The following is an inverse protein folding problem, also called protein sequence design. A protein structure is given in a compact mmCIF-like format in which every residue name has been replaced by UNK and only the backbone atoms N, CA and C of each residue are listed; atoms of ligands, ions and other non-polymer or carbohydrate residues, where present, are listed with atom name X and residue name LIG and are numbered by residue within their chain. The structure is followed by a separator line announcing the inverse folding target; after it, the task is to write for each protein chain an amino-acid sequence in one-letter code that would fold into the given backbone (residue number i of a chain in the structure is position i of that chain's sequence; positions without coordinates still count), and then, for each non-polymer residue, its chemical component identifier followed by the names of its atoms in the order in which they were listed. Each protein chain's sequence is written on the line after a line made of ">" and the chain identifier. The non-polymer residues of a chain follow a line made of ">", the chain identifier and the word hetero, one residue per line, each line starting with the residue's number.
data_IF_936285781831
#
_entry.id   IF_936285781831
#
_cell.length_a   1.000
_cell.length_b   1.000
_cell.length_c   1.000
_cell.angle_alpha   90.00
_cell.angle_beta   90.00
_cell.angle_gamma   90.00
#
_symmetry.space_group_name_H-M   'P 1'
#
loop_
_entity.id
_entity.type
_entity.pdbx_description
1 polymer ?
#
# COMPACT_ATOMS: atom_id res chain seq x y z
N UNK A 1 -11.42 -57.87 16.21
CA UNK A 1 -11.77 -56.35 16.38
C UNK A 1 -9.84 -56.02 16.77
N UNK A 2 -9.87 -55.24 15.31
CA UNK A 2 -8.37 -54.47 15.91
C UNK A 2 -8.30 -52.85 14.96
N UNK A 3 -7.85 -52.08 15.76
CA UNK A 3 -7.88 -50.92 15.35
C UNK A 3 -6.85 -50.78 14.60
N UNK A 4 -6.45 -50.27 13.26
CA UNK A 4 -5.57 -49.77 12.89
C UNK A 4 -5.47 -47.84 12.92
N UNK A 5 -5.13 -47.35 13.93
CA UNK A 5 -4.41 -46.15 13.92
C UNK A 5 -3.31 -45.69 12.54
N UNK A 6 -3.97 -45.04 11.52
CA UNK A 6 -3.32 -44.28 10.69
C UNK A 6 -2.55 -43.19 10.99
N UNK A 7 -1.43 -43.17 11.27
CA UNK A 7 -0.41 -42.26 11.59
C UNK A 7 0.12 -41.17 10.17
N UNK A 8 -0.66 -40.14 9.77
CA UNK A 8 -0.68 -39.55 8.52
C UNK A 8 1.03 -38.58 9.60
N UNK A 9 1.81 -38.63 8.55
CA UNK A 9 3.21 -38.33 8.62
C UNK A 9 2.83 -36.56 7.57
N UNK A 10 3.62 -35.83 8.49
CA UNK A 10 3.32 -34.02 8.40
C UNK A 10 4.84 -33.93 7.60
N UNK A 11 4.81 -33.67 6.83
CA UNK A 11 5.91 -33.65 6.26
C UNK A 11 6.79 -32.15 7.00
N UNK A 12 8.02 -32.58 7.23
CA UNK A 12 8.45 -31.16 7.86
C UNK A 12 9.34 -30.18 6.54
N UNK A 13 9.04 -28.92 6.80
CA UNK A 13 9.64 -27.83 6.18
C UNK A 13 10.91 -27.86 6.46
N UNK A 14 11.84 -27.16 6.22
CA UNK A 14 13.30 -26.75 5.95
C UNK A 14 13.36 -24.99 6.68
N UNK A 15 13.60 -24.85 8.16
CA UNK A 15 13.32 -23.79 8.57
C UNK A 15 14.96 -23.30 8.30
N UNK A 16 15.43 -22.38 7.08
CA UNK A 16 15.94 -21.61 6.66
C UNK A 16 15.97 -20.18 7.12
N UNK A 17 16.33 -19.94 8.42
CA UNK A 17 15.94 -18.79 9.10
C UNK A 17 17.50 -18.17 8.48
N UNK A 18 16.99 -16.94 7.03
CA UNK A 18 17.84 -16.55 6.48
C UNK A 18 18.14 -14.98 7.54
N UNK A 19 19.26 -14.84 7.72
CA UNK A 19 19.56 -13.39 8.90
C UNK A 19 20.00 -12.40 7.71
N UNK A 20 19.27 -11.82 8.09
CA UNK A 20 19.61 -10.21 7.51
C UNK A 20 20.96 -9.80 7.44
N UNK A 21 22.00 -9.83 6.70
CA UNK A 21 23.20 -9.63 6.49
C UNK A 21 23.42 -8.51 5.96
N UNK A 22 24.09 -7.27 6.26
CA UNK A 22 24.23 -6.11 5.39
C UNK A 22 25.79 -6.27 4.55
N UNK A 23 25.45 -5.58 3.41
CA UNK A 23 26.53 -5.38 2.82
C UNK A 23 27.00 -3.82 2.89
N UNK A 24 28.34 -3.94 3.25
CA UNK A 24 29.13 -2.73 3.97
C UNK A 24 28.88 -2.44 2.26
N UNK A 25 28.38 -0.62 2.36
CA UNK A 25 28.78 0.49 1.58
C UNK A 25 29.46 1.36 1.91
N UNK A 26 31.16 0.65 0.76
CA UNK A 26 32.49 1.93 1.08
C UNK A 26 31.80 3.25 0.22
N UNK A 27 31.78 4.18 0.79
CA UNK A 27 31.30 5.78 0.41
C UNK A 27 32.88 5.71 -0.47
N UNK A 28 32.89 5.79 -1.77
CA UNK A 28 33.92 6.61 -2.64
C UNK A 28 33.58 7.99 -2.99
N UNK A 29 33.75 8.99 -2.39
CA UNK A 29 33.73 10.06 -3.01
C UNK A 29 34.71 10.98 -4.01
N UNK A 30 34.00 11.17 -4.98
CA UNK A 30 34.29 11.76 -5.87
C UNK A 30 33.45 13.05 -6.40
N UNK A 31 33.72 14.20 -6.51
CA UNK A 31 33.06 15.32 -7.10
C UNK A 31 33.67 15.53 -8.82
N UNK A 32 32.46 15.35 -9.22
CA UNK A 32 32.88 15.62 -10.83
C UNK A 32 31.71 16.72 -11.17
N UNK A 33 31.63 18.00 -11.71
CA UNK A 33 31.10 19.36 -11.91
C UNK A 33 30.79 18.87 -13.20
N UNK A 34 29.87 18.15 -13.52
CA UNK A 34 29.28 17.63 -15.65
C UNK A 34 27.99 18.55 -15.68
N UNK A 35 28.10 19.04 -16.39
CA UNK A 35 26.45 20.12 -17.50
C UNK A 35 25.45 18.40 -17.22
N UNK A 36 24.51 19.13 -16.34
CA UNK A 36 23.21 18.00 -16.51
C UNK A 36 22.53 18.29 -18.21
N UNK A 37 23.03 17.08 -18.88
CA UNK A 37 22.04 17.10 -19.64
C UNK A 37 20.57 16.50 -19.41
N UNK A 38 19.55 17.02 -19.53
CA UNK A 38 18.53 16.79 -19.22
C UNK A 38 17.92 15.29 -20.00
N UNK A 39 17.98 14.60 -19.26
CA UNK A 39 17.73 13.40 -19.84
C UNK A 39 16.74 12.99 -19.87
N UNK A 40 15.59 13.42 -20.93
CA UNK A 40 14.23 13.16 -21.45
C UNK A 40 13.84 11.68 -20.85
N UNK A 41 13.06 11.85 -19.56
CA UNK A 41 12.35 11.24 -18.74
C UNK A 41 11.66 10.07 -19.55
N UNK A 42 11.92 8.49 -19.97
CA UNK A 42 11.26 7.34 -20.88
C UNK A 42 9.86 7.74 -20.78
N UNK A 43 9.46 7.76 -21.84
CA UNK A 43 7.86 7.40 -22.00
C UNK A 43 7.41 6.32 -21.64
N UNK A 44 6.67 5.78 -20.71
CA UNK A 44 5.88 5.11 -20.29
C UNK A 44 4.74 4.71 -21.13
N UNK A 45 4.79 3.17 -21.60
CA UNK A 45 3.73 2.65 -22.48
C UNK A 45 2.02 2.59 -21.74
N UNK A 46 1.13 2.79 -22.50
CA UNK A 46 0.03 2.40 -22.66
C UNK A 46 -0.99 1.05 -23.27
N UNK A 47 -1.52 0.31 -22.33
CA UNK A 47 -2.05 -0.64 -23.31
C UNK A 47 -1.75 -1.76 -21.69
N UNK A 48 -2.38 -3.00 -21.85
CA UNK A 48 -2.53 -3.97 -20.90
C UNK A 48 -0.95 -4.68 -20.71
N UNK A 49 -1.04 -4.94 -19.67
CA UNK A 49 0.30 -6.04 -19.17
C UNK A 49 -0.40 -7.37 -19.38
N UNK A 50 0.20 -8.87 -20.08
CA UNK A 50 0.32 -9.78 -20.26
C UNK A 50 0.76 -10.93 -19.81
N UNK A 51 0.46 -12.01 -19.40
CA UNK A 51 1.57 -12.85 -18.36
C UNK A 51 1.33 -12.75 -16.86
N UNK A 52 0.58 -12.26 -16.36
CA UNK A 52 0.54 -12.17 -14.85
C UNK A 52 0.09 -13.57 -14.74
N UNK A 53 0.44 -13.95 -12.89
CA UNK A 53 0.33 -15.22 -12.94
C UNK A 53 -1.62 -15.55 -12.15
N UNK A 54 -2.27 -14.31 -12.07
CA UNK A 54 -3.78 -14.35 -11.44
C UNK A 54 -4.37 -12.98 -11.03
N UNK A 55 -5.14 -13.12 -10.40
CA UNK A 55 -5.98 -11.91 -9.75
C UNK A 55 -4.71 -10.72 -9.19
N UNK A 56 -4.48 -9.83 -9.05
CA UNK A 56 -3.81 -8.96 -8.49
C UNK A 56 -4.25 -8.64 -7.05
N UNK A 57 -4.26 -8.59 -5.60
CA UNK A 57 -4.82 -8.39 -4.55
C UNK A 57 -4.35 -6.68 -4.29
N UNK A 58 -2.93 -6.34 -4.43
CA UNK A 58 -2.50 -4.82 -4.28
C UNK A 58 -1.06 -4.63 -4.70
N UNK A 59 -0.89 -3.23 -5.30
CA UNK A 59 0.13 -3.21 -6.39
C UNK A 59 0.81 -1.56 -5.77
N UNK A 60 1.70 -1.18 -6.06
CA UNK A 60 2.59 -0.30 -5.71
C UNK A 60 3.89 -0.25 -6.80
N UNK A 61 4.04 1.61 -6.94
CA UNK A 61 5.09 1.83 -8.25
C UNK A 61 6.31 2.12 -7.17
N UNK A 62 7.11 1.72 -7.83
CA UNK A 62 8.73 2.04 -7.68
C UNK A 62 8.20 3.35 -7.66
N UNK A 63 9.47 4.48 -7.08
CA UNK A 63 9.69 5.84 -6.48
C UNK A 63 10.10 6.54 -7.96
N UNK A 64 10.64 5.86 -8.82
CA UNK A 64 10.77 6.45 -10.33
C UNK A 64 9.44 6.53 -11.15
N UNK A 65 9.09 5.41 -10.71
CA UNK A 65 7.60 4.80 -11.51
C UNK A 65 7.98 4.18 -12.57
N UNK A 66 8.89 3.62 -13.19
CA UNK A 66 9.29 2.82 -13.67
C UNK A 66 8.98 1.31 -13.82
N UNK A 67 8.54 0.99 -12.55
CA UNK A 67 8.34 -0.39 -12.37
C UNK A 67 7.07 -0.13 -11.40
N UNK A 68 5.93 -1.54 -11.46
CA UNK A 68 4.94 -1.81 -10.90
C UNK A 68 5.37 -3.06 -9.96
N UNK A 69 4.93 -3.30 -8.88
CA UNK A 69 4.84 -4.58 -8.09
C UNK A 69 3.78 -4.95 -8.00
N UNK A 70 3.16 -5.97 -7.94
CA UNK A 70 1.99 -6.63 -7.95
C UNK A 70 1.82 -8.01 -7.30
N UNK A 71 0.77 -7.95 -6.28
CA UNK A 71 0.91 -9.21 -5.60
C UNK A 71 -0.08 -10.05 -5.95
N UNK A 72 -0.15 -11.02 -6.26
CA UNK A 72 -1.03 -12.18 -6.69
C UNK A 72 -1.46 -13.35 -5.36
N UNK A 73 -2.40 -12.71 -4.06
CA UNK A 73 -2.76 -13.89 -3.24
C UNK A 73 -2.67 -15.36 -3.33
N UNK A 74 -3.86 -15.00 -4.40
CA UNK A 74 -4.50 -17.00 -5.42
C UNK A 74 -2.79 -17.61 -5.15
N UNK A 75 -1.86 -17.33 -5.82
CA UNK A 75 -0.87 -17.62 -6.26
C UNK A 75 0.51 -17.97 -5.73
N UNK A 76 0.67 -17.23 -4.69
CA UNK A 76 1.58 -17.60 -3.50
C UNK A 76 2.66 -16.84 -4.19
N UNK A 77 2.62 -15.71 -5.54
CA UNK A 77 3.60 -14.92 -6.13
C UNK A 77 3.46 -13.23 -6.14
N UNK A 78 4.65 -12.40 -6.65
CA UNK A 78 4.83 -11.22 -6.52
C UNK A 78 4.95 -11.02 -7.90
N UNK A 79 4.56 -10.46 -8.45
CA UNK A 79 5.06 -9.65 -9.78
C UNK A 79 6.32 -8.55 -9.99
N UNK A 80 6.94 -8.53 -10.64
CA UNK A 80 7.93 -6.85 -11.30
C UNK A 80 7.21 -6.67 -12.27
N UNK A 81 6.41 -5.36 -13.02
CA UNK A 81 6.57 -5.32 -14.13
C UNK A 81 6.84 -3.65 -14.70
N UNK A 82 7.77 -3.69 -16.06
CA UNK A 82 8.52 -2.83 -16.46
C UNK A 82 7.53 -1.89 -17.22
N UNK A 83 7.28 -0.70 -16.83
CA UNK A 83 6.54 -0.08 -16.90
C UNK A 83 6.60 1.26 -18.59
N UNK A 84 7.90 1.10 -18.85
CA UNK A 84 8.02 1.17 -19.78
C UNK A 84 7.41 0.33 -21.37
N UNK A 85 7.85 -1.07 -20.97
CA UNK A 85 7.72 -2.19 -22.13
C UNK A 85 5.97 -2.73 -21.61
N UNK A 86 5.41 -2.25 -20.37
CA UNK A 86 4.84 -3.13 -19.72
C UNK A 86 4.41 -4.68 -19.84
N UNK A 87 5.76 -5.13 -19.42
CA UNK A 87 5.93 -6.31 -19.56
C UNK A 87 6.55 -6.78 -18.39
N UNK A 88 5.98 -7.52 -17.70
CA UNK A 88 6.67 -8.68 -16.42
C UNK A 88 7.97 -8.77 -16.40
N UNK A 89 8.66 -8.54 -16.16
CA UNK A 89 10.09 -8.75 -16.11
C UNK A 89 10.81 -9.55 -15.00
N UNK A 90 9.94 -9.80 -13.56
CA UNK A 90 10.35 -10.77 -13.02
C UNK A 90 9.02 -11.72 -12.34
N UNK A 91 8.96 -12.65 -12.09
CA UNK A 91 7.92 -13.35 -10.87
C UNK A 91 8.62 -14.11 -9.96
N UNK A 92 8.36 -13.43 -8.45
CA UNK A 92 8.88 -14.38 -7.55
C UNK A 92 7.68 -14.94 -6.35
N UNK A 93 8.01 -16.45 -6.65
CA UNK A 93 7.19 -17.63 -6.40
C UNK A 93 7.29 -17.80 -4.63
N UNK A 94 6.55 -18.64 -4.37
CA UNK A 94 6.91 -19.07 -3.06
C UNK A 94 6.62 -17.86 -2.01
N UNK A 95 5.78 -16.96 -2.42
CA UNK A 95 5.54 -15.74 -0.91
C UNK A 95 4.00 -15.95 -0.43
N UNK A 96 3.97 -16.96 0.52
CA UNK A 96 2.72 -17.13 0.76
C UNK A 96 1.53 -16.32 1.09
N UNK A 97 0.24 -16.26 0.15
CA UNK A 97 -0.76 -14.83 0.48
C UNK A 97 -0.37 -14.17 0.61
N UNK A 98 0.30 -13.11 -0.58
CA UNK A 98 0.65 -11.54 -0.59
C UNK A 98 -0.44 -10.88 -0.28
N UNK A 99 -0.52 -9.86 0.41
CA UNK A 99 -1.58 -9.20 1.29
C UNK A 99 -1.20 -7.73 0.43
N UNK A 100 -0.45 -7.01 1.14
CA UNK A 100 -0.22 -5.73 0.81
C UNK A 100 1.58 -5.67 0.37
N UNK A 101 1.53 -4.53 -0.31
CA UNK A 101 2.65 -3.95 -1.22
C UNK A 101 3.21 -2.29 -0.91
N UNK A 102 4.52 -2.45 -0.59
CA UNK A 102 4.91 -0.91 -0.09
C UNK A 102 6.40 -0.79 -1.21
N UNK A 103 6.78 0.21 -1.64
CA UNK A 103 8.00 0.48 -2.62
C UNK A 103 8.62 1.77 -2.03
N UNK A 104 9.46 1.34 -1.78
CA UNK A 104 11.03 2.11 -1.66
C UNK A 104 12.23 2.04 -2.91
N UNK A 105 13.51 2.04 -1.93
CA UNK A 105 14.35 1.19 -3.36
C UNK A 105 14.48 -0.08 -3.50
N UNK A 106 13.13 -0.82 -2.58
CA UNK A 106 12.98 -2.15 -2.68
C UNK A 106 11.49 -2.42 -2.53
N UNK A 107 11.27 -3.62 -3.18
CA UNK A 107 9.42 -3.87 -2.58
C UNK A 107 9.20 -4.93 -1.21
N UNK A 108 8.65 -4.48 -0.65
CA UNK A 108 7.94 -5.18 0.70
C UNK A 108 6.85 -5.52 0.73
N UNK A 109 6.63 -7.00 0.46
CA UNK A 109 5.57 -7.29 0.93
C UNK A 109 4.80 -8.13 2.40
N UNK A 110 3.90 -8.09 2.35
CA UNK A 110 3.63 -8.74 3.68
C UNK A 110 2.85 -10.20 3.28
N UNK A 111 2.93 -10.91 4.05
CA UNK A 111 2.01 -11.96 3.83
C UNK A 111 0.68 -12.17 4.87
N UNK A 112 -0.52 -12.50 4.09
CA UNK A 112 -1.89 -13.34 5.54
C UNK A 112 -2.05 -14.43 5.46
N UNK A 113 -1.24 -15.46 5.79
CA UNK A 113 -0.92 -16.72 6.19
C UNK A 113 -1.89 -17.32 7.35
N UNK A 114 -2.57 -18.01 7.56
CA UNK A 114 -3.20 -18.28 8.80
C UNK A 114 -1.67 -19.53 9.82
N UNK A 115 -0.70 -19.13 9.51
CA UNK A 115 0.10 -20.21 9.95
C UNK A 115 0.99 -18.99 10.63
N UNK A 116 1.98 -18.17 9.91
CA UNK A 116 2.80 -17.56 10.17
C UNK A 116 2.74 -16.13 9.31
N UNK A 117 3.09 -14.74 9.45
CA UNK A 117 2.71 -13.69 8.67
C UNK A 117 4.37 -13.68 8.56
N UNK A 118 4.73 -12.79 7.18
CA UNK A 118 6.04 -12.59 6.92
C UNK A 118 5.79 -11.03 6.36
N UNK A 119 7.08 -10.18 6.67
CA UNK A 119 7.45 -9.25 5.48
C UNK A 119 8.35 -9.94 4.39
N UNK A 120 8.55 -9.67 3.76
CA UNK A 120 9.24 -10.06 2.27
C UNK A 120 9.78 -8.73 1.69
N UNK A 121 11.39 -8.88 1.91
CA UNK A 121 12.08 -7.86 1.15
C UNK A 121 12.53 -8.38 -0.39
N UNK A 122 11.91 -7.81 -1.76
CA UNK A 122 12.43 -7.97 -2.94
C UNK A 122 13.10 -7.12 -3.79
N UNK A 123 14.38 -7.48 -4.07
CA UNK A 123 15.18 -6.67 -5.13
C UNK A 123 14.32 -6.75 -6.30
N UNK A 124 13.88 -5.28 -6.82
CA UNK A 124 13.24 -5.00 -7.88
C UNK A 124 14.04 -5.21 -9.40
N UNK A 125 15.79 -5.34 -9.14
CA UNK A 125 15.98 -5.23 -10.25
C UNK A 125 16.79 -7.16 -10.42
N UNK A 126 16.90 -7.54 -9.30
CA UNK A 126 17.24 -8.84 -9.52
C UNK A 126 15.80 -10.03 -9.78
N UNK A 127 15.11 -9.13 -9.37
CA UNK A 127 13.03 -9.99 -9.46
C UNK A 127 13.54 -11.43 -8.60
N UNK A 128 14.19 -11.12 -7.32
CA UNK A 128 14.09 -12.11 -6.19
C UNK A 128 14.19 -11.73 -4.67
N UNK A 129 13.81 -12.65 -3.41
CA UNK A 129 13.56 -12.11 -2.31
C UNK A 129 15.05 -12.07 -1.99
N UNK A 130 15.09 -10.71 -1.13
CA UNK A 130 16.25 -10.60 -0.44
C UNK A 130 16.67 -11.08 0.62
N UNK A 131 15.10 -10.50 1.75
CA UNK A 131 14.90 -11.54 2.65
C UNK A 131 13.24 -11.80 3.04
N UNK A 132 12.78 -12.50 3.93
CA UNK A 132 12.20 -12.71 4.81
C UNK A 132 11.87 -12.51 6.43
N UNK A 133 11.27 -11.55 7.04
CA UNK A 133 11.25 -11.33 8.40
C UNK A 133 9.99 -12.28 8.97
N UNK A 134 9.74 -13.17 9.73
CA UNK A 134 8.91 -13.62 10.86
C UNK A 134 8.07 -12.12 11.40
N UNK A 135 6.37 -12.44 11.64
CA UNK A 135 6.15 -11.80 12.42
C UNK A 135 5.09 -12.16 13.07
N UNK A 136 4.28 -11.24 14.02
CA UNK A 136 3.13 -12.32 14.43
C UNK A 136 2.11 -12.44 13.75
N UNK A 137 1.08 -13.02 13.82
CA UNK A 137 -0.46 -13.33 12.96
C UNK A 137 -0.89 -11.90 13.56
N UNK A 138 -2.01 -11.66 12.46
CA UNK A 138 -2.24 -10.53 12.28
C UNK A 138 -2.13 -9.26 11.37
N UNK A 139 -0.75 -9.61 10.67
CA UNK A 139 -0.04 -8.71 9.98
C UNK A 139 -1.32 -8.30 9.23
N UNK A 140 -1.87 -6.65 8.60
CA UNK A 140 -2.69 -6.28 7.61
C UNK A 140 -2.23 -4.88 6.64
N UNK A 141 -2.30 -4.22 6.90
CA UNK A 141 -1.39 -2.79 6.23
C UNK A 141 0.07 -2.95 6.21
N UNK A 142 0.68 -2.40 5.51
CA UNK A 142 2.07 -2.23 5.32
C UNK A 142 2.12 -0.85 4.46
N UNK A 143 3.92 -0.16 5.04
CA UNK A 143 3.95 0.95 4.41
C UNK A 143 5.44 0.79 4.47
N UNK A 144 6.00 1.81 4.27
CA UNK A 144 7.78 1.97 4.06
C UNK A 144 7.64 3.78 3.83
N UNK A 145 9.20 4.02 5.00
CA UNK A 145 9.32 4.93 4.97
C UNK A 145 9.84 5.68 3.89
N UNK A 146 10.32 7.19 3.48
CA UNK A 146 10.26 7.72 2.60
C UNK A 146 11.76 7.55 2.40
N UNK A 147 12.40 7.50 2.66
CA UNK A 147 14.39 6.86 2.45
C UNK A 147 14.23 5.89 2.38
N UNK A 148 13.16 4.69 3.06
CA UNK A 148 13.68 3.21 2.81
C UNK A 148 14.22 2.59 3.93
N UNK A 149 14.10 3.25 5.14
CA UNK A 149 14.99 3.17 6.37
C UNK A 149 14.08 2.35 7.30
N UNK A 150 12.70 2.49 7.18
CA UNK A 150 11.61 1.83 7.78
C UNK A 150 10.55 1.46 7.47
N UNK A 151 9.88 -0.41 8.24
CA UNK A 151 8.81 -0.74 7.36
C UNK A 151 8.32 -0.38 8.59
N UNK A 152 6.77 -0.02 8.41
CA UNK A 152 5.47 0.45 9.23
C UNK A 152 4.65 -1.35 8.96
N UNK A 153 4.02 -2.20 10.10
CA UNK A 153 3.19 -3.12 9.99
C UNK A 153 2.49 -3.25 10.94
N UNK A 154 0.91 -2.65 10.60
CA UNK A 154 -0.62 -3.18 10.59
C UNK A 154 -0.54 -4.27 11.69
N UNK A 155 -0.67 -4.33 12.74
CA UNK A 155 -0.65 -5.75 13.24
C UNK A 155 -2.20 -5.60 14.38
N UNK A 156 -2.47 -7.42 14.40
CA UNK A 156 -3.86 -6.92 15.35
C UNK A 156 -3.53 -8.54 16.44
N UNK A 157 -4.17 -8.02 17.39
CA UNK A 157 -4.00 -9.56 18.20
C UNK A 157 -5.26 -9.36 19.17
N UNK A 158 -5.04 -10.24 19.98
CA UNK A 158 -5.97 -10.50 20.89
C UNK A 158 -6.34 -9.57 21.75
N UNK A 159 -5.26 -9.31 22.32
CA UNK A 159 -5.64 -7.66 23.51
C UNK A 159 -4.67 -6.56 23.01
N UNK A 160 -4.46 -6.08 21.59
CA UNK A 160 -3.75 -4.80 21.43
C UNK A 160 -3.62 -5.21 19.66
N UNK A 161 -3.87 -4.19 19.18
CA UNK A 161 -3.58 -3.49 17.98
C UNK A 161 -2.33 -2.26 17.89
N UNK A 162 -1.28 -2.61 17.40
CA UNK A 162 0.03 -2.21 17.35
C UNK A 162 0.25 -1.36 15.62
N UNK A 163 1.51 -0.56 15.28
CA UNK A 163 1.71 -0.49 14.53
C UNK A 163 3.51 -1.46 14.99
N UNK A 164 4.23 -2.57 13.94
CA UNK A 164 5.28 -2.38 14.23
C UNK A 164 6.19 -1.94 13.31
N UNK A 165 7.82 -1.25 13.91
CA UNK A 165 8.30 -0.79 13.09
C UNK A 165 9.73 -1.26 13.23
N UNK A 166 9.62 -1.61 11.53
CA UNK A 166 10.84 -2.83 11.44
C UNK A 166 12.13 -1.69 10.48
N UNK A 167 12.73 -1.49 11.31
CA UNK A 167 14.35 -1.12 10.80
C UNK A 167 15.14 -2.21 9.73
N UNK A 168 15.29 -1.50 8.28
CA UNK A 168 15.47 -2.47 7.51
C UNK A 168 16.38 -2.45 7.15
N UNK A 169 17.96 -2.24 7.65
CA UNK A 169 18.91 -2.27 8.09
C UNK A 169 19.46 -3.57 8.90
N UNK A 170 18.88 -3.40 10.07
CA UNK A 170 19.41 -4.16 11.26
C UNK A 170 18.32 -5.10 11.12
N UNK A 171 16.98 -5.43 11.27
CA UNK A 171 16.15 -5.74 11.51
C UNK A 171 15.42 -5.96 12.59
N UNK A 172 15.55 -4.73 13.46
CA UNK A 172 15.39 -4.56 14.27
C UNK A 172 13.97 -3.74 14.76
N UNK A 173 12.68 -4.48 15.25
CA UNK A 173 11.48 -4.31 15.53
C UNK A 173 11.41 -2.92 16.74
N UNK A 174 10.77 -2.25 16.47
CA UNK A 174 9.72 -1.47 17.57
C UNK A 174 8.54 -1.58 17.29
N UNK A 175 7.92 -1.44 18.43
CA UNK A 175 6.54 -1.13 18.49
C UNK A 175 5.83 0.16 18.95
N UNK A 176 4.53 0.69 18.10
CA UNK A 176 3.84 1.48 18.38
C UNK A 176 2.60 0.94 18.99
N UNK A 177 2.47 1.84 19.86
CA UNK A 177 0.62 0.51 20.43
C UNK A 177 0.04 2.08 19.80
N UNK A 178 -0.92 1.48 19.35
CA UNK A 178 -2.49 1.85 18.61
C UNK A 178 -3.46 2.22 19.51
N UNK A 179 -3.68 1.10 20.08
CA UNK A 179 -5.11 0.56 21.23
C UNK A 179 -4.97 -0.44 21.83
N UNK A 180 -5.58 -0.41 23.16
CA UNK A 180 -5.28 -2.19 23.70
C UNK A 180 -6.82 -2.96 24.13
N UNK A 181 -7.69 -1.90 23.44
CA UNK A 181 -9.48 -2.19 23.31
C UNK A 181 -9.06 -3.80 22.76
N UNK A 182 -9.68 -4.55 23.23
CA UNK A 182 -9.94 -6.18 22.93
C UNK A 182 -11.06 -5.39 21.48
N UNK A 183 -10.90 -6.51 20.69
CA UNK A 183 -11.86 -6.41 19.51
C UNK A 183 -11.30 -5.37 18.77
N UNK A 184 -10.62 -4.23 19.04
CA UNK A 184 -10.05 -3.26 17.96
C UNK A 184 -8.63 -4.09 16.86
N UNK A 185 -9.08 -3.74 15.72
CA UNK A 185 -8.00 -3.85 14.78
C UNK A 185 -7.52 -2.55 13.93
N UNK A 186 -6.35 -2.79 12.99
CA UNK A 186 -5.55 -1.67 12.64
C UNK A 186 -5.46 -2.51 11.03
N UNK A 187 -6.40 -1.76 9.96
CA UNK A 187 -5.92 -2.67 9.01
C UNK A 187 -5.34 -1.88 7.62
N UNK A 188 -5.16 -1.02 8.29
CA UNK A 188 -3.95 0.15 7.01
C UNK A 188 -3.07 1.05 7.40
N UNK A 189 -2.19 1.10 7.04
CA UNK A 189 -1.26 2.17 7.60
C UNK A 189 -0.47 3.25 6.40
N UNK A 190 -0.83 4.19 6.38
CA UNK A 190 0.11 5.17 5.27
C UNK A 190 0.91 6.03 5.71
N UNK A 191 2.21 6.32 5.31
CA UNK A 191 2.79 7.07 5.29
C UNK A 191 2.85 8.64 5.22
N UNK A 192 2.70 9.72 5.66
CA UNK A 192 3.27 11.14 4.52
C UNK A 192 4.44 11.09 3.95
N UNK A 193 4.41 12.08 2.65
CA UNK A 193 5.49 12.18 1.85
C UNK A 193 7.15 12.62 2.75
N UNK A 194 7.05 13.75 3.72
CA UNK A 194 7.97 13.72 4.54
C UNK A 194 8.30 12.47 5.68
N UNK A 195 7.80 11.72 5.82
CA UNK A 195 7.87 10.54 6.52
C UNK A 195 7.86 11.18 8.30
N UNK A 196 7.04 12.07 8.56
CA UNK A 196 7.16 12.76 10.10
C UNK A 196 5.77 12.64 10.36
N UNK A 197 4.91 11.57 9.56
CA UNK A 197 3.16 10.86 10.28
C UNK A 197 3.02 9.74 9.44
N UNK A 198 2.32 9.00 10.73
CA UNK A 198 2.07 7.77 10.19
C UNK A 198 0.13 8.03 10.47
N UNK A 199 -0.86 7.38 9.68
CA UNK A 199 -1.98 7.56 9.37
C UNK A 199 -2.74 5.84 9.62
N UNK A 200 -3.31 5.93 10.61
CA UNK A 200 -3.79 4.19 10.39
C UNK A 200 -5.31 4.34 10.51
N UNK A 201 -6.05 3.05 10.04
CA UNK A 201 -7.11 2.91 10.02
C UNK A 201 -7.63 2.22 11.16
N UNK A 202 -8.17 2.46 12.20
CA UNK A 202 -8.55 1.65 13.58
C UNK A 202 -10.07 1.51 12.88
N UNK A 203 -10.36 0.19 13.15
CA UNK A 203 -11.79 -0.07 12.87
C UNK A 203 -12.31 -1.07 14.33
N UNK A 204 -13.19 -1.23 14.93
CA UNK A 204 -13.60 -1.78 15.56
C UNK A 204 -15.12 -2.10 15.35
N UNK A 205 -16.27 -3.33 15.94
CA UNK A 205 -17.63 -3.54 16.36
C UNK A 205 -18.67 -2.08 16.25
N UNK A 206 -17.94 -0.80 17.09
CA UNK A 206 -18.90 -0.05 17.36
C UNK A 206 -18.20 1.09 15.87
N UNK A 207 -17.84 1.27 15.14
CA UNK A 207 -17.16 2.21 14.08
C UNK A 207 -15.53 2.52 13.85
N UNK A 208 -15.00 3.07 13.13
CA UNK A 208 -13.69 3.21 13.07
C UNK A 208 -13.55 4.18 13.16
N UNK A 209 -11.90 4.75 13.50
CA UNK A 209 -11.36 5.92 13.63
C UNK A 209 -9.91 6.04 12.97
N UNK A 210 -9.65 7.08 12.49
CA UNK A 210 -8.06 7.39 11.69
C UNK A 210 -7.64 8.01 12.94
N UNK A 211 -5.94 7.38 13.04
CA UNK A 211 -5.02 7.22 14.03
C UNK A 211 -3.96 8.37 13.45
N UNK A 212 -3.98 9.39 14.03
CA UNK A 212 -2.44 10.38 13.34
C UNK A 212 -1.04 9.62 14.79
N UNK A 213 0.15 9.35 13.90
CA UNK A 213 0.85 9.10 14.78
C UNK A 213 2.26 10.09 14.49
N UNK A 214 2.70 10.23 15.72
CA UNK A 214 4.43 10.80 14.77
C UNK A 214 5.56 10.42 15.15
N UNK A 215 6.36 9.92 14.04
CA UNK A 215 6.89 8.44 13.22
C UNK A 215 7.84 8.95 14.33
N UNK A 216 8.45 10.47 14.94
CA UNK A 216 10.01 10.83 15.84
C UNK A 216 9.39 10.13 17.12
N UNK A 217 8.53 10.51 17.82
CA UNK A 217 8.16 10.53 19.10
C UNK A 217 7.21 8.98 19.64
N UNK A 218 7.00 8.57 17.82
CA UNK A 218 6.55 7.30 18.35
C UNK A 218 5.04 7.06 19.43
N UNK A 219 4.21 7.80 18.89
CA UNK A 219 3.11 8.19 19.89
C UNK A 219 1.87 8.91 18.55
N UNK A 220 0.63 8.28 19.37
CA UNK A 220 -0.48 8.85 18.95
C UNK A 220 -0.44 10.83 19.11
N UNK A 221 -1.02 11.55 18.33
CA UNK A 221 -1.61 12.80 18.26
C UNK A 221 -2.88 12.61 18.26
N UNK A 222 -3.40 12.36 17.34
CA UNK A 222 -5.20 11.95 17.16
C UNK A 222 -5.61 11.13 16.98
N UNK A 223 -6.75 10.55 17.96
CA UNK A 223 -7.94 9.82 17.10
C UNK A 223 -8.73 10.24 16.94
N UNK A 224 -9.14 10.24 15.58
CA UNK A 224 -10.86 10.92 15.12
C UNK A 224 -11.48 9.62 14.40
N UNK A 225 -12.70 10.08 15.64
CA UNK A 225 -13.66 8.78 15.15
C UNK A 225 -14.18 9.56 14.00
N UNK A 226 -14.76 8.33 12.97
CA UNK A 226 -15.29 8.82 11.90
C UNK A 226 -16.56 8.17 12.01
N UNK A 227 -17.41 7.23 12.45
CA UNK A 227 -18.31 6.67 12.94
C UNK A 227 -18.17 5.38 12.06
N UNK A 228 -18.74 4.41 10.84
CA UNK A 228 -18.37 3.05 10.01
C UNK A 228 -17.09 2.86 9.90
N UNK A 229 -16.87 1.89 9.37
CA UNK A 229 -15.85 1.16 9.12
C UNK A 229 -14.56 2.10 7.95
N UNK A 230 -13.27 1.62 8.41
CA UNK A 230 -12.17 2.07 7.18
C UNK A 230 -12.19 1.14 6.37
N UNK A 231 -12.11 1.59 4.57
CA UNK A 231 -11.86 1.00 4.05
C UNK A 231 -9.90 1.09 3.56
N UNK A 232 -10.30 2.38 3.36
CA UNK A 232 -8.63 2.85 3.15
C UNK A 232 -8.39 4.10 3.57
N UNK A 233 -7.25 4.80 3.56
CA UNK A 233 -6.30 5.65 3.19
C UNK A 233 -5.31 6.37 2.56
N UNK A 234 -5.78 7.60 1.89
CA UNK A 234 -4.47 7.99 0.93
C UNK A 234 -4.16 9.35 1.55
N UNK A 235 -2.89 9.36 1.68
CA UNK A 235 -2.46 11.08 2.24
C UNK A 235 -2.02 11.70 1.20
N UNK A 236 -2.56 13.27 1.13
CA UNK A 236 -1.64 14.24 0.22
C UNK A 236 -0.54 14.44 0.26
N UNK A 237 0.87 14.50 -0.73
CA UNK A 237 1.99 15.59 -0.62
C UNK A 237 2.04 15.87 0.13
N UNK A 238 0.73 17.02 -0.15
CA UNK A 238 1.05 18.49 0.63
C UNK A 238 0.94 18.63 2.27
N UNK A 239 0.72 16.54 2.79
CA UNK A 239 0.51 16.49 3.91
C UNK A 239 -0.39 17.40 5.30
N UNK A 240 -1.28 17.61 4.19
CA UNK A 240 -2.40 18.78 4.91
C UNK A 240 -4.06 17.95 4.76
N UNK A 241 -4.21 17.10 3.45
CA UNK A 241 -5.31 16.20 3.66
C UNK A 241 -5.40 14.56 3.48
N UNK A 242 -5.52 13.85 4.19
CA UNK A 242 -5.84 12.72 4.25
C UNK A 242 -6.92 12.46 3.87
N UNK A 243 -7.51 11.87 2.44
CA UNK A 243 -8.51 10.86 2.19
C UNK A 243 -8.67 9.36 2.84
N UNK A 244 -9.84 9.04 3.74
CA UNK A 244 -10.56 8.55 3.84
C UNK A 244 -11.93 7.26 3.75
N UNK A 245 -11.42 6.19 2.94
CA UNK A 245 -12.57 6.02 2.53
C UNK A 245 -13.41 4.72 3.57
N UNK A 246 -14.81 4.64 3.64
CA UNK A 246 -15.40 3.69 4.53
C UNK A 246 -17.01 3.57 4.05
N UNK A 247 -17.09 3.51 5.00
CA UNK A 247 -19.05 2.95 5.37
C UNK A 247 -19.61 3.69 6.24
N UNK A 248 -20.80 4.57 6.02
CA UNK A 248 -21.59 5.30 7.06
C UNK A 248 -22.92 4.63 6.95
N UNK A 249 -23.64 4.52 8.24
CA UNK A 249 -24.94 3.78 8.28
C UNK A 249 -26.00 4.57 7.81
N UNK A 250 -25.86 5.85 7.75
CA UNK A 250 -27.18 6.86 6.85
C UNK A 250 -26.63 7.04 5.27
N UNK A 251 -26.00 7.40 4.72
CA UNK A 251 -25.34 8.00 3.89
C UNK A 251 -24.27 6.83 3.03
N UNK A 252 -24.01 4.82 3.69
CA UNK A 252 -23.39 4.59 3.06
C UNK A 252 -22.12 4.33 2.29
N UNK A 253 -21.91 4.24 1.44
CA UNK A 253 -20.22 4.26 0.70
C UNK A 253 -20.27 5.99 1.02
N UNK A 254 -18.68 6.45 1.89
CA UNK A 254 -18.21 7.71 1.89
C UNK A 254 -16.60 7.87 1.61
N UNK A 255 -16.07 9.10 1.60
CA UNK A 255 -14.71 9.59 1.38
C UNK A 255 -14.89 10.77 2.32
N UNK A 256 -14.36 10.45 3.44
CA UNK A 256 -14.07 11.68 4.60
C UNK A 256 -12.69 12.47 4.28
N UNK A 257 -12.91 13.68 3.49
CA UNK A 257 -11.82 14.63 4.06
C UNK A 257 -11.39 14.59 5.57
N UNK A 258 -10.35 14.53 5.65
CA UNK A 258 -9.52 14.66 7.30
C UNK A 258 -8.59 15.60 7.14
N UNK A 259 -8.11 16.86 7.78
CA UNK A 259 -7.12 17.92 8.28
C UNK A 259 -6.12 17.21 9.19
N UNK A 260 -4.96 16.60 8.92
CA UNK A 260 -4.23 15.69 9.53
C UNK A 260 -3.52 16.06 10.67
N UNK A 261 -3.29 17.79 10.06
CA UNK A 261 -2.56 18.50 11.09
C UNK A 261 -3.56 18.68 12.43
N UNK A 262 -4.70 19.37 12.06
CA UNK A 262 -5.87 19.89 12.89
C UNK A 262 -6.61 18.65 13.28
N UNK A 263 -6.50 17.07 13.33
CA UNK A 263 -6.90 16.17 13.67
C UNK A 263 -8.63 16.15 13.80
N UNK A 264 -9.00 16.50 12.57
CA UNK A 264 -10.33 16.62 12.12
C UNK A 264 -11.04 16.75 11.18
N UNK A 265 -12.27 15.95 10.78
CA UNK A 265 -12.91 15.83 9.56
C UNK A 265 -13.00 17.31 9.03
N UNK A 266 -12.96 17.37 7.44
CA UNK A 266 -13.05 18.89 7.09
C UNK A 266 -14.56 18.70 5.72
N UNK A 267 -14.69 17.59 5.49
CA UNK A 267 -15.61 17.33 4.23
C UNK A 267 -15.99 15.64 4.59
N UNK A 268 -17.18 15.34 3.68
CA UNK A 268 -17.35 13.92 3.93
C UNK A 268 -18.52 14.03 2.58
N UNK A 269 -17.94 13.01 1.50
CA UNK A 269 -18.70 12.88 0.19
C UNK A 269 -19.35 11.54 0.17
N UNK A 270 -20.25 11.35 0.19
CA UNK A 270 -21.11 10.49 -0.19
C UNK A 270 -21.13 10.17 -1.94
N UNK A 271 -20.86 8.56 -1.91
CA UNK A 271 -20.54 8.03 -3.23
C UNK A 271 -21.40 7.06 -3.14
N UNK A 272 -21.42 6.10 -4.77
CA UNK A 272 -22.76 5.12 -5.06
C UNK A 272 -22.22 3.76 -4.03
N UNK A 273 -21.58 3.43 -4.37
CA UNK A 273 -20.74 1.81 -4.06
C UNK A 273 -19.97 1.85 -2.76
N UNK A 274 -19.21 0.97 -2.69
CA UNK A 274 -18.40 0.42 -1.38
C UNK A 274 -17.24 1.22 -1.92
N UNK A 275 -16.39 1.89 -1.62
CA UNK A 275 -15.37 2.38 -1.75
C UNK A 275 -14.18 1.80 -1.07
N UNK A 276 -13.48 0.48 -1.44
CA UNK A 276 -12.24 -0.07 -1.10
C UNK A 276 -10.74 0.59 -1.36
N UNK A 277 -10.46 1.39 -1.99
CA UNK A 277 -9.33 1.76 -1.99
C UNK A 277 -9.22 2.88 -2.67
N UNK A 278 -8.16 4.22 -2.39
CA UNK A 278 -8.44 5.30 -2.86
C UNK A 278 -6.87 5.83 -2.72
N UNK A 279 -5.96 6.23 -4.24
CA UNK A 279 -4.52 6.89 -4.60
C UNK A 279 -5.38 8.47 -3.89
N UNK A 280 -3.77 9.52 -4.02
CA UNK A 280 -3.82 10.66 -3.74
C UNK A 280 -2.85 11.30 -4.76
N UNK A 281 -3.11 12.16 -5.62
CA UNK A 281 -1.69 12.58 -6.46
C UNK A 281 -2.42 14.04 -6.82
N UNK A 282 -1.53 14.72 -6.99
CA UNK A 282 -1.63 16.10 -7.18
C UNK A 282 -2.57 16.57 -6.92
N UNK A 283 -3.42 16.67 -5.90
CA UNK A 283 -5.23 17.24 -5.76
C UNK A 283 -5.83 16.76 -5.99
N UNK A 284 -5.74 15.62 -6.80
CA UNK A 284 -6.84 14.37 -7.81
C UNK A 284 -6.79 13.38 -6.16
N UNK A 285 -7.62 12.35 -6.10
CA UNK A 285 -8.09 11.25 -5.32
C UNK A 285 -8.77 10.40 -6.82
N UNK A 286 -8.51 9.24 -6.41
CA UNK A 286 -9.01 8.20 -7.60
C UNK A 286 -9.09 7.09 -6.60
N UNK A 287 -10.59 6.99 -6.65
CA UNK A 287 -11.49 5.97 -5.93
C UNK A 287 -11.71 4.96 -6.75
N UNK A 288 -11.81 3.73 -6.39
CA UNK A 288 -12.13 2.45 -7.03
C UNK A 288 -13.61 2.79 -6.27
N UNK A 289 -14.23 2.23 -7.17
CA UNK A 289 -16.20 2.17 -7.21
C UNK A 289 -16.68 1.41 -8.12
N UNK A 290 -16.45 -0.20 -7.70
CA UNK A 290 -16.74 -1.15 -8.75
C UNK A 290 -16.28 -1.23 -10.00
N UNK A 291 -16.49 -0.98 -11.05
CA UNK A 291 -15.80 -0.96 -12.27
C UNK A 291 -15.60 0.32 -13.26
N UNK A 292 -15.54 1.49 -12.33
CA UNK A 292 -15.15 2.52 -12.59
C UNK A 292 -14.00 3.39 -11.20
N UNK A 293 -13.07 4.20 -11.68
CA UNK A 293 -12.60 5.18 -10.89
C UNK A 293 -13.18 6.99 -11.09
N UNK A 294 -13.55 6.81 -9.39
CA UNK A 294 -13.82 8.30 -9.34
C UNK A 294 -12.73 9.18 -9.54
N UNK A 295 -12.99 10.43 -9.89
CA UNK A 295 -12.00 11.24 -9.54
C UNK A 295 -12.31 12.14 -8.62
N UNK A 296 -11.47 12.30 -7.78
CA UNK A 296 -12.35 13.74 -6.61
C UNK A 296 -11.28 14.58 -6.71
N UNK A 297 -11.95 15.88 -6.95
CA UNK A 297 -11.18 17.03 -6.02
C UNK A 297 -10.84 17.28 -4.50
N UNK A 298 -9.78 17.38 -4.23
CA UNK A 298 -9.55 16.57 -3.14
C UNK A 298 -9.43 18.68 -2.10
N UNK A 299 -9.70 19.61 -3.02
CA UNK A 299 -10.66 20.57 -2.33
C UNK A 299 -11.31 20.72 -1.95
N UNK A 300 -12.29 20.50 -2.86
CA UNK A 300 -13.66 20.73 -2.90
C UNK A 300 -14.41 19.70 -2.07
N UNK A 301 -13.79 18.43 -2.21
CA UNK A 301 -14.53 17.35 -1.97
C UNK A 301 -15.56 16.53 -3.15
N UNK A 302 -15.68 16.95 -4.05
CA UNK A 302 -16.33 16.46 -5.49
C UNK A 302 -15.56 15.38 -6.45
N UNK A 303 -16.82 15.01 -6.72
CA UNK A 303 -16.15 14.17 -7.99
C UNK A 303 -16.33 15.28 -9.20
N UNK A 304 -15.78 15.36 -9.70
CA UNK A 304 -14.92 15.49 -11.32
C UNK A 304 -14.93 14.76 -12.36
N UNK A 305 -14.56 13.95 -12.33
CA UNK A 305 -15.19 12.92 -13.75
C UNK A 305 -15.14 11.14 -12.86
N UNK A 306 -15.48 10.34 -13.70
CA UNK A 306 -15.42 8.92 -13.53
C UNK A 306 -14.75 8.30 -14.99
N UNK A 307 -14.02 7.29 -15.17
CA UNK A 307 -13.08 6.12 -15.41
C UNK A 307 -13.40 4.94 -15.31
N UNK A 308 -14.10 4.47 -16.47
CA UNK A 308 -14.69 3.70 -17.02
C UNK A 308 -13.45 2.37 -17.12
N UNK A 309 -13.31 1.13 -16.34
CA UNK A 309 -12.33 0.14 -16.29
C UNK A 309 -12.47 -0.95 -17.15
N UNK A 310 -13.29 -0.79 -17.49
CA UNK A 310 -14.37 -2.24 -18.06
C UNK A 310 -14.29 -3.25 -17.59
N UNK A 311 -14.17 -3.77 -16.66
CA UNK A 311 -14.23 -4.46 -15.40
C UNK A 311 -14.12 -3.91 -14.10
N UNK A 312 -14.77 -5.06 -12.99
CA UNK A 312 -14.52 -4.76 -11.24
C UNK A 312 -13.29 -4.16 -11.37
N UNK A 313 -12.84 -3.69 -10.65
CA UNK A 313 -11.52 -3.25 -10.28
C UNK A 313 -10.86 -3.62 -8.72
N UNK A 314 -9.28 -4.04 -8.87
CA UNK A 314 -9.36 -4.94 -7.69
C UNK A 314 -8.07 -4.09 -7.14
N UNK A 315 -7.24 -3.31 -7.92
CA UNK A 315 -6.07 -2.32 -7.01
C UNK A 315 -6.19 -0.97 -8.09
N UNK A 316 -5.79 -0.08 -7.66
CA UNK A 316 -5.13 1.33 -8.42
C UNK A 316 -3.70 1.45 -7.99
N UNK A 317 -2.97 2.29 -9.21
CA UNK A 317 -2.01 3.01 -8.63
C UNK A 317 -1.80 4.20 -9.82
N UNK A 318 -1.21 5.41 -9.11
CA UNK A 318 -1.09 6.54 -10.15
C UNK A 318 0.47 7.09 -10.02
N UNK A 319 0.84 7.65 -11.40
CA UNK A 319 2.33 7.55 -11.95
C UNK A 319 2.92 8.66 -10.86
N UNK A 320 4.02 8.80 -10.70
CA UNK A 320 4.46 9.69 -10.29
C UNK A 320 4.25 11.27 -9.99
N UNK A 321 4.07 11.33 -11.40
CA UNK A 321 3.72 12.54 -12.32
C UNK A 321 2.24 12.93 -12.47
N UNK A 322 1.60 11.80 -12.13
CA UNK A 322 0.42 12.23 -12.10
C UNK A 322 -0.31 11.99 -13.66
N UNK A 323 0.30 11.67 -14.53
CA UNK A 323 0.21 11.40 -15.84
C UNK A 323 -0.91 10.17 -16.49
N UNK A 324 -0.37 9.12 -15.44
CA UNK A 324 -1.31 7.70 -15.95
C UNK A 324 -1.44 7.29 -14.36
N UNK A 325 -2.50 5.89 -14.82
CA UNK A 325 -3.24 5.11 -13.76
C UNK A 325 -3.05 3.94 -14.20
N UNK A 326 -3.11 3.37 -13.42
CA UNK A 326 -2.63 1.56 -13.64
C UNK A 326 -4.08 0.92 -12.95
N UNK A 327 -4.86 0.33 -13.30
CA UNK A 327 -5.72 -0.27 -12.79
C UNK A 327 -5.79 -1.85 -13.18
N UNK A 328 -5.63 -2.62 -12.23
CA UNK A 328 -5.48 -4.11 -11.95
C UNK A 328 -7.41 -4.40 -11.57
N UNK A 329 -7.34 -5.54 -12.52
CA UNK A 329 -8.78 -6.21 -12.00
C UNK A 329 -8.70 -7.68 -11.69
N UNK A 330 -9.94 -8.10 -11.03
CA UNK A 330 -9.68 -9.67 -10.80
C UNK A 330 -9.61 -10.36 -11.56
N UNK A 331 -9.44 -10.29 -12.74
CA UNK A 331 -9.34 -11.39 -13.95
C UNK A 331 -7.46 -11.31 -14.19
N UNK A 332 -6.19 -10.58 -13.63
CA UNK A 332 -5.19 -10.84 -13.24
C UNK A 332 -4.90 -9.48 -14.43
N UNK A 333 -5.83 -8.78 -15.09
CA UNK A 333 -5.21 -7.96 -15.97
C UNK A 333 -4.78 -6.37 -15.01
N UNK A 334 -3.62 -6.09 -15.68
CA UNK A 334 -3.25 -4.79 -15.75
C UNK A 334 -3.00 -3.68 -16.54
N UNK A 335 -4.11 -2.60 -16.93
CA UNK A 335 -4.16 -1.56 -17.74
C UNK A 335 -3.75 -0.12 -17.90
N UNK A 336 -2.44 0.13 -18.50
CA UNK A 336 -2.03 1.60 -18.18
C UNK A 336 -2.74 2.42 -18.98
N UNK A 337 -3.31 3.65 -18.16
CA UNK A 337 -3.76 4.38 -19.14
C UNK A 337 -3.64 6.26 -19.35
N UNK A 338 -3.43 6.78 -19.98
CA UNK A 338 -3.50 8.03 -19.70
C UNK A 338 -4.25 8.83 -19.21
N UNK A 339 -4.07 9.74 -18.46
CA UNK A 339 -4.77 10.99 -17.44
C UNK A 339 -5.05 12.03 -18.52
N UNK A 340 -6.37 12.66 -18.72
CA UNK A 340 -6.46 13.41 -19.70
C UNK A 340 -6.06 14.51 -18.53
N UNK A 341 -6.37 15.97 -19.10
CA UNK A 341 -6.71 16.90 -17.95
C UNK A 341 -7.84 17.12 -17.25
N UNK A 342 -9.09 16.53 -18.36
CA UNK A 342 -9.85 16.43 -17.30
C UNK A 342 -9.96 15.39 -16.30
N UNK A 343 -9.76 14.50 -15.80
CA UNK A 343 -8.86 13.12 -15.32
C UNK A 343 -8.37 13.81 -14.10
N UNK A 344 -7.81 15.03 -14.50
CA UNK A 344 -6.64 15.55 -13.13
C UNK A 344 -6.98 17.05 -12.50
N UNK A 345 -7.17 17.12 -11.24
CA UNK A 345 -7.87 18.31 -11.24
C UNK A 345 -6.17 19.36 -11.19
N UNK A 346 -6.24 20.20 -12.31
CA UNK A 346 -4.98 21.02 -12.40
C UNK A 346 -4.74 22.56 -11.39
N UNK A 347 -4.44 22.17 -10.63
CA UNK A 347 -4.21 23.21 -9.65
C UNK A 347 -3.38 24.57 -10.45
N UNK A 348 -3.39 25.59 -10.49
CA UNK A 348 -2.32 26.16 -10.86
C UNK A 348 -1.30 26.47 -9.35
N UNK A 349 0.05 26.36 -9.83
CA UNK A 349 1.05 26.31 -9.17
C UNK A 349 1.18 27.52 -8.53
N UNK A 350 0.94 28.09 -7.46
CA UNK A 350 0.89 28.96 -6.58
C UNK A 350 2.14 29.57 -6.16
#
# INVERSE_FOLDING_TARGET
>A
MANTTGVTAVAERPTDTVRLSSPRIVTAGTQRSGVRASVEAPRLATGQVVGLPGAVTDMALSRDGRQLVAAHYGNDSVSVIDLTTLTVSATVAGIAEPYAVAVADRAYVNTASREEDSVVAIDLKAGSTLAAKEITVGARGLAVSPDGAAIYLARSGDQVADIAVIDTESGKTKTITVTRTVDDWVDTVRINADGTRLYAALNSDSGGSLVVIDVRARRVLHTIALGGSIGDIAVDRDNRRVLVTGWDDERGGVVRVVDGEAGRVVDTLAVDGLPVQVVVRGGSGYLVDGSEVAVIDTATATISDRIDAGSPVASIAVSPDGTRLYVADYNGAVTARELSKADRVLRAAS
#
